data_IF_043206257955
#
_entry.id   IF_043206257955
#
_cell.length_a   1.000
_cell.length_b   1.000
_cell.length_c   1.000
_cell.angle_alpha   90.00
_cell.angle_beta   90.00
_cell.angle_gamma   90.00
#
_symmetry.space_group_name_H-M   'P 1'
#
loop_
_entity.id
_entity.type
_entity.pdbx_description
1 polymer ?
#
# COMPACT_ATOMS: atom_id res chain seq x y z
N UNK A 1 -14.01 9.26 5.69
CA UNK A 1 -14.30 9.24 4.60
C UNK A 1 -13.51 7.80 3.47
N UNK A 2 -14.70 6.96 3.27
CA UNK A 2 -13.87 5.23 2.66
C UNK A 2 -14.05 5.97 1.17
N UNK A 3 -13.37 6.54 0.42
CA UNK A 3 -13.44 6.52 -1.12
C UNK A 3 -14.12 5.26 -1.64
N UNK A 4 -14.37 5.13 -2.45
CA UNK A 4 -14.95 4.20 -3.27
C UNK A 4 -14.41 3.32 -4.60
N UNK A 5 -14.37 1.99 -4.66
CA UNK A 5 -13.63 1.71 -5.66
C UNK A 5 -13.25 2.37 -7.23
N UNK A 6 -15.07 2.98 -7.17
CA UNK A 6 -15.58 3.65 -8.53
C UNK A 6 -14.17 5.05 -8.66
N UNK A 7 -14.41 5.93 -7.35
CA UNK A 7 -13.53 7.45 -7.30
C UNK A 7 -11.73 7.23 -7.46
N UNK A 8 -11.08 6.13 -7.18
CA UNK A 8 -9.87 5.71 -7.33
C UNK A 8 -9.87 5.08 -8.87
N UNK A 9 -10.87 4.55 -9.60
CA UNK A 9 -10.82 3.88 -10.72
C UNK A 9 -10.85 5.01 -11.91
N UNK A 10 -11.65 6.05 -11.59
CA UNK A 10 -11.71 7.45 -12.26
C UNK A 10 -10.84 8.31 -12.59
N UNK A 11 -10.14 8.24 -11.06
CA UNK A 11 -8.37 9.10 -11.01
C UNK A 11 -7.40 8.46 -11.92
N UNK A 12 -7.50 6.75 -12.09
CA UNK A 12 -6.58 5.99 -12.77
C UNK A 12 -7.03 6.44 -14.47
N UNK A 13 -8.06 5.86 -14.53
CA UNK A 13 -8.48 6.56 -15.78
C UNK A 13 -8.09 7.42 -16.72
N UNK A 14 -8.06 8.71 -16.02
CA UNK A 14 -8.10 10.24 -16.66
C UNK A 14 -6.35 9.81 -16.71
N UNK A 15 -5.79 9.27 -15.61
CA UNK A 15 -4.06 9.44 -15.94
C UNK A 15 -3.55 8.32 -17.09
N UNK A 16 -4.16 7.40 -16.96
CA UNK A 16 -3.82 6.71 -18.11
C UNK A 16 -4.32 7.48 -19.44
N UNK A 17 -5.26 7.72 -19.47
CA UNK A 17 -5.67 8.68 -20.53
C UNK A 17 -4.74 9.85 -21.00
N UNK A 18 -4.58 10.71 -20.08
CA UNK A 18 -3.71 11.49 -20.27
C UNK A 18 -2.56 11.29 -20.36
N UNK A 19 -1.92 10.19 -20.31
CA UNK A 19 -0.60 9.84 -20.28
C UNK A 19 -0.40 8.97 -21.56
N UNK A 20 -1.86 9.01 -22.55
CA UNK A 20 -1.67 7.67 -23.51
C UNK A 20 -1.40 6.06 -23.60
N UNK A 21 -1.69 5.91 -22.28
CA UNK A 21 -1.09 4.52 -21.59
C UNK A 21 -2.55 3.79 -21.84
N UNK A 22 -1.95 2.68 -22.42
CA UNK A 22 -3.03 1.35 -22.56
C UNK A 22 -3.52 0.70 -21.39
N UNK A 23 -4.61 0.11 -20.94
CA UNK A 23 -4.99 -0.92 -19.85
C UNK A 23 -4.18 -2.05 -20.35
N UNK A 24 -4.32 -2.27 -21.35
CA UNK A 24 -4.06 -3.63 -21.92
C UNK A 24 -2.26 -3.76 -21.40
N UNK A 25 -1.76 -2.88 -21.42
CA UNK A 25 -0.25 -2.66 -20.64
C UNK A 25 0.00 -2.86 -18.94
N UNK A 26 -1.06 -2.71 -18.66
CA UNK A 26 -0.73 -2.60 -17.05
C UNK A 26 -0.45 -4.36 -16.64
N UNK A 27 0.31 -4.60 -15.86
CA UNK A 27 0.53 -5.87 -15.47
C UNK A 27 -0.01 -6.31 -14.11
N UNK A 28 -0.29 -5.07 -12.94
CA UNK A 28 -0.48 -5.48 -11.96
C UNK A 28 -0.66 -4.19 -11.48
N UNK A 29 -1.29 -4.15 -9.83
CA UNK A 29 -1.17 -3.37 -8.82
C UNK A 29 -1.28 -3.85 -7.68
N UNK A 30 -1.13 -2.97 -6.84
CA UNK A 30 -1.07 -3.55 -4.90
C UNK A 30 -1.85 -2.59 -4.22
N UNK A 31 -2.70 -2.87 -3.73
CA UNK A 31 -3.72 -2.59 -3.02
C UNK A 31 -3.52 -2.62 -1.12
N UNK A 32 -3.66 -1.71 -0.23
CA UNK A 32 -3.54 -1.67 1.03
C UNK A 32 -4.93 -3.04 1.26
N UNK A 33 -5.53 -3.52 0.45
CA UNK A 33 -6.53 -4.53 1.29
C UNK A 33 -7.93 -4.07 1.43
N UNK A 34 -8.29 -3.11 1.57
CA UNK A 34 -9.27 -2.09 2.26
C UNK A 34 -10.72 -2.67 0.98
N UNK A 35 -11.54 -2.72 1.86
CA UNK A 35 -13.28 -2.99 1.09
C UNK A 35 -13.30 -2.81 -0.01
N UNK A 36 -13.13 -1.19 -0.37
CA UNK A 36 -13.22 -0.51 -1.88
C UNK A 36 -12.41 -0.85 -2.76
N UNK A 37 -11.08 -1.41 -2.72
CA UNK A 37 -10.41 -1.57 -3.39
C UNK A 37 -9.86 -3.03 -3.46
N UNK A 38 -10.15 -4.12 -2.65
CA UNK A 38 -10.45 -5.51 -3.15
C UNK A 38 -11.99 -5.81 -3.35
N UNK A 39 -12.59 -5.52 -2.58
CA UNK A 39 -14.18 -5.76 -2.35
C UNK A 39 -15.09 -6.23 -4.12
N UNK A 40 -16.12 -7.44 -4.32
CA UNK A 40 -16.50 -7.60 -5.41
C UNK A 40 -17.93 -7.24 -5.11
N UNK A 41 -18.72 -6.84 -6.39
CA UNK A 41 -18.08 -6.08 -7.34
C UNK A 41 -17.81 -4.60 -7.46
N UNK A 42 -17.72 -4.18 -6.63
CA UNK A 42 -17.61 -2.46 -6.58
C UNK A 42 -16.16 -2.06 -6.48
N UNK A 43 -15.13 -3.08 -6.16
CA UNK A 43 -13.98 -2.19 -5.45
C UNK A 43 -13.10 -2.47 -6.84
N UNK A 44 -12.22 -1.53 -6.41
CA UNK A 44 -11.40 -1.36 -7.90
C UNK A 44 -10.48 -2.68 -8.27
N UNK A 45 -10.14 -3.33 -7.49
CA UNK A 45 -9.74 -4.88 -8.39
C UNK A 45 -10.65 -5.53 -9.25
N UNK A 46 -11.69 -5.34 -9.20
CA UNK A 46 -13.11 -5.73 -10.13
C UNK A 46 -13.42 -4.87 -11.00
N UNK A 47 -13.38 -3.64 -11.38
CA UNK A 47 -13.41 -2.45 -12.04
C UNK A 47 -12.20 -2.86 -12.83
N UNK A 48 -10.78 -2.49 -12.53
CA UNK A 48 -9.66 -3.02 -13.30
C UNK A 48 -9.75 -4.19 -14.35
N UNK A 49 -10.47 -5.44 -13.48
CA UNK A 49 -10.38 -6.42 -14.48
C UNK A 49 -11.21 -6.77 -15.47
N UNK A 50 -12.39 -5.49 -15.59
CA UNK A 50 -13.43 -5.54 -16.35
C UNK A 50 -12.60 -4.54 -17.94
N UNK A 51 -11.39 -3.57 -17.34
CA UNK A 51 -10.57 -3.43 -18.37
C UNK A 51 -9.54 -4.07 -18.68
N UNK A 52 -8.61 -5.11 -18.07
CA UNK A 52 -7.78 -5.95 -18.45
C UNK A 52 -7.93 -7.22 -17.52
N UNK A 53 -8.11 -8.17 -17.72
CA UNK A 53 -8.59 -9.19 -17.29
C UNK A 53 -7.44 -9.80 -16.67
N UNK A 54 -6.10 -9.86 -17.34
CA UNK A 54 -4.30 -10.34 -17.02
C UNK A 54 -3.62 -9.53 -16.08
N UNK A 55 -4.45 -8.23 -15.87
CA UNK A 55 -3.41 -7.48 -14.60
C UNK A 55 -3.76 -8.27 -13.05
N UNK A 56 -2.62 -8.12 -12.35
CA UNK A 56 -2.34 -9.08 -11.28
C UNK A 56 -2.61 -8.37 -9.84
N UNK A 57 -3.43 -8.30 -9.27
CA UNK A 57 -4.01 -7.77 -7.99
C UNK A 57 -3.19 -8.33 -7.18
N UNK A 58 -2.18 -7.31 -6.27
CA UNK A 58 -1.58 -8.17 -4.81
C UNK A 58 -2.10 -7.12 -3.81
N UNK A 59 -1.82 -7.44 -2.44
CA UNK A 59 -1.65 -6.42 -1.07
C UNK A 59 -0.25 -6.08 -1.32
N UNK A 60 -0.74 -4.87 -0.54
CA UNK A 60 0.50 -4.24 0.11
C UNK A 60 1.87 -4.71 0.60
N UNK A 61 2.79 -4.96 0.61
CA UNK A 61 3.84 -6.09 1.49
C UNK A 61 4.24 -5.29 2.56
N UNK A 62 4.17 -3.61 2.70
CA UNK A 62 3.95 -2.87 4.00
C UNK A 62 2.87 -3.46 5.04
N UNK A 63 1.68 -3.24 3.86
CA UNK A 63 0.18 -3.85 5.08
C UNK A 63 0.63 -4.91 5.49
N UNK A 64 0.88 -6.44 4.57
CA UNK A 64 1.26 -7.74 5.28
C UNK A 64 2.20 -8.17 5.94
N UNK A 65 3.23 -7.33 5.96
CA UNK A 65 4.08 -6.65 7.44
C UNK A 65 3.47 -6.37 8.61
N UNK A 66 3.63 -5.62 8.18
CA UNK A 66 1.91 -5.16 9.51
C UNK A 66 1.65 -5.80 10.36
N UNK A 67 1.11 -6.61 9.12
CA UNK A 67 -0.29 -7.53 9.77
C UNK A 67 0.83 -8.86 10.31
N UNK A 68 1.41 -9.48 9.97
CA UNK A 68 2.30 -10.37 10.10
C UNK A 68 3.16 -10.25 11.39
N UNK A 69 3.93 -9.23 11.91
CA UNK A 69 4.08 -8.37 12.94
C UNK A 69 3.39 -8.39 14.02
N UNK A 70 1.98 -8.31 13.95
CA UNK A 70 0.98 -8.98 14.97
C UNK A 70 0.86 -10.31 15.10
N UNK A 71 1.41 -11.16 14.55
CA UNK A 71 1.22 -12.40 14.70
C UNK A 71 2.40 -12.94 15.52
N UNK A 72 4.16 -12.43 15.49
CA UNK A 72 5.07 -12.69 16.08
C UNK A 72 5.16 -12.78 17.69
N UNK A 73 5.74 -13.38 18.10
CA UNK A 73 6.24 -13.96 19.74
C UNK A 73 6.67 -12.74 20.36
N UNK A 74 6.25 -12.51 21.80
CA UNK A 74 6.46 -11.65 22.46
C UNK A 74 7.76 -11.04 22.39
N UNK A 75 9.08 -12.02 22.28
CA UNK A 75 10.07 -11.55 22.84
C UNK A 75 10.40 -10.74 21.31
N UNK A 76 9.75 -10.93 20.18
CA UNK A 76 10.45 -10.20 19.13
C UNK A 76 9.66 -8.62 19.08
N UNK A 77 8.13 -8.79 19.59
CA UNK A 77 7.64 -7.46 19.62
C UNK A 77 8.63 -6.52 20.70
N UNK A 78 9.02 -7.28 22.41
CA UNK A 78 9.90 -6.53 22.86
C UNK A 78 10.81 -5.89 22.04
N UNK A 79 11.77 -6.75 21.57
CA UNK A 79 13.01 -6.29 20.81
C UNK A 79 12.93 -5.35 19.81
N UNK A 80 11.52 -5.58 19.03
CA UNK A 80 11.26 -4.52 18.49
C UNK A 80 10.61 -2.92 18.82
N UNK A 81 9.79 -3.04 20.24
CA UNK A 81 9.63 -1.71 20.99
C UNK A 81 11.37 -1.24 21.39
N UNK A 82 11.99 -2.11 22.00
CA UNK A 82 13.43 -1.39 22.28
C UNK A 82 14.54 -0.86 21.59
N UNK A 83 14.27 -1.18 19.70
CA UNK A 83 14.64 -0.65 19.07
C UNK A 83 14.09 0.61 18.62
N UNK A 84 13.02 0.58 18.48
CA UNK A 84 12.01 1.95 18.17
C UNK A 84 12.07 3.07 19.35
N UNK A 85 12.46 2.36 20.68
CA UNK A 85 12.74 3.32 21.56
C UNK A 85 13.85 3.83 21.39
N UNK A 86 15.17 3.30 21.26
CA UNK A 86 15.94 3.81 20.79
C UNK A 86 16.39 4.61 19.24
N UNK A 87 15.78 4.37 18.56
CA UNK A 87 16.01 5.27 17.05
C UNK A 87 14.92 6.48 17.56
N UNK A 88 13.74 6.69 18.11
CA UNK A 88 13.18 7.75 18.88
C UNK A 88 14.07 8.71 19.49
N UNK A 89 14.87 8.16 20.46
CA UNK A 89 15.83 8.51 21.66
C UNK A 89 16.76 8.95 20.73
N UNK A 90 17.36 8.60 19.49
CA UNK A 90 18.14 9.36 18.82
C UNK A 90 18.22 10.60 17.79
N UNK A 91 16.09 10.93 17.41
CA UNK A 91 15.60 11.57 16.57
C UNK A 91 15.61 12.31 17.59
N UNK A 92 15.48 12.13 18.87
CA UNK A 92 15.08 12.96 19.71
C UNK A 92 16.11 14.16 19.92
N UNK A 93 17.21 13.29 20.41
CA UNK A 93 18.71 13.99 20.40
C UNK A 93 19.27 14.29 20.09
N UNK A 94 18.86 14.16 18.36
CA UNK A 94 19.97 14.28 17.46
C UNK A 94 19.15 15.87 17.51
N UNK A 95 20.32 17.15 17.96
CA UNK A 95 20.61 18.00 17.21
C UNK A 95 20.30 17.82 15.39
N UNK A 96 19.87 18.30 14.59
CA UNK A 96 19.68 18.07 13.00
C UNK A 96 20.94 17.96 12.21
N UNK A 97 21.87 16.81 12.66
CA UNK A 97 23.13 16.31 12.19
C UNK A 97 22.80 15.65 10.94
N UNK A 98 22.56 16.04 9.79
CA UNK A 98 22.93 15.16 8.43
C UNK A 98 24.00 14.69 8.69
N UNK A 99 23.87 13.46 9.12
CA UNK A 99 25.10 12.64 8.85
C UNK A 99 25.24 11.56 7.43
N UNK A 100 24.32 11.86 7.07
CA UNK A 100 24.45 11.29 5.85
C UNK A 100 24.08 11.92 4.46
N UNK A 101 25.54 12.56 3.21
CA UNK A 101 25.13 13.12 2.45
C UNK A 101 24.69 12.13 1.24
#
# INVERSE_FOLDING_TARGET
MTSQGADVMDVISQYLEKHGLMWQKLAGFCTDGAPGMLGSPSGLAALIKTKNLSAITTHCVIHRQALAAKTLPECFTIAMKTVIKVVNLLNKSALNTRLFK
#
